data_IF_871322624144
#
_entry.id   IF_871322624144
#
_cell.length_a   1.000
_cell.length_b   1.000
_cell.length_c   1.000
_cell.angle_alpha   90.00
_cell.angle_beta   90.00
_cell.angle_gamma   90.00
#
_symmetry.space_group_name_H-M   'P 1'
#
loop_
_entity.id
_entity.type
_entity.pdbx_description
1 polymer ?
#
# COMPACT_ATOMS: atom_id res chain seq x y z
N UNK A 1 20.29 -43.02 53.48
CA UNK A 1 19.04 -43.33 52.18
C UNK A 1 17.57 -42.39 53.18
N UNK A 2 17.48 -41.56 52.68
CA UNK A 2 15.99 -40.81 53.48
C UNK A 2 15.40 -41.54 52.31
N UNK A 3 14.27 -41.91 52.96
CA UNK A 3 13.11 -42.27 52.38
C UNK A 3 12.36 -41.30 51.68
N UNK A 4 11.90 -41.11 50.07
CA UNK A 4 11.18 -40.17 49.88
C UNK A 4 9.81 -40.42 50.04
N UNK A 5 8.84 -39.56 50.90
CA UNK A 5 7.35 -39.75 51.28
C UNK A 5 6.15 -39.38 50.57
N UNK A 6 5.52 -39.66 50.07
CA UNK A 6 4.29 -39.50 49.41
C UNK A 6 3.46 -38.05 49.50
N UNK A 7 4.24 -37.74 50.39
CA UNK A 7 3.91 -36.34 51.17
C UNK A 7 4.98 -35.43 50.26
N UNK A 8 6.31 -35.91 50.21
CA UNK A 8 7.06 -34.70 49.49
C UNK A 8 7.22 -34.95 47.70
N UNK A 9 6.35 -36.09 47.08
CA UNK A 9 6.59 -36.50 46.11
C UNK A 9 5.08 -35.21 45.67
N UNK A 10 4.14 -34.96 45.80
CA UNK A 10 2.71 -34.26 46.07
C UNK A 10 3.08 -32.80 46.36
N UNK A 11 3.66 -32.27 47.07
CA UNK A 11 4.14 -31.21 46.81
C UNK A 11 5.23 -30.62 45.75
N UNK A 12 6.33 -31.85 45.67
CA UNK A 12 7.28 -31.62 43.90
C UNK A 12 6.06 -31.07 42.98
N UNK A 13 5.16 -32.34 42.78
CA UNK A 13 4.03 -32.08 41.78
C UNK A 13 3.28 -30.68 41.35
N UNK A 14 2.77 -30.66 42.79
CA UNK A 14 2.49 -29.00 43.04
C UNK A 14 3.69 -27.84 42.83
N UNK A 15 4.64 -27.86 42.59
CA UNK A 15 5.35 -26.83 42.12
C UNK A 15 5.68 -26.52 40.91
N UNK A 16 5.15 -27.61 40.04
CA UNK A 16 5.49 -27.87 39.05
C UNK A 16 4.28 -27.16 38.08
N UNK A 17 2.75 -27.09 38.72
CA UNK A 17 1.88 -26.34 38.34
C UNK A 17 1.57 -24.97 38.63
N UNK A 18 3.13 -23.93 38.89
CA UNK A 18 2.55 -22.66 39.11
C UNK A 18 4.44 -22.48 37.85
N UNK A 19 4.49 -22.86 37.19
CA UNK A 19 5.08 -22.21 36.01
C UNK A 19 4.58 -20.95 35.79
N UNK A 20 4.83 -19.96 36.02
CA UNK A 20 4.48 -18.83 35.39
C UNK A 20 4.39 -18.48 33.74
N UNK A 21 3.02 -18.58 32.93
CA UNK A 21 2.93 -19.29 31.70
C UNK A 21 3.90 -17.81 31.15
N UNK A 22 4.98 -18.36 30.57
CA UNK A 22 6.07 -17.14 30.08
C UNK A 22 5.02 -16.64 28.75
N UNK A 23 4.36 -15.39 29.17
CA UNK A 23 4.00 -14.68 28.63
C UNK A 23 4.97 -14.48 26.94
N UNK A 24 4.11 -15.19 25.93
CA UNK A 24 4.94 -15.14 25.17
C UNK A 24 4.77 -13.52 24.38
N UNK A 25 5.83 -12.95 24.08
CA UNK A 25 6.31 -11.90 23.52
C UNK A 25 4.80 -11.49 22.36
N UNK A 26 4.07 -10.35 22.58
CA UNK A 26 2.95 -10.09 21.82
C UNK A 26 3.29 -10.07 20.40
N UNK A 27 3.24 -11.01 19.35
CA UNK A 27 3.93 -11.33 17.69
C UNK A 27 3.28 -9.64 17.41
N UNK A 28 4.77 -9.49 16.77
CA UNK A 28 4.94 -7.93 15.95
C UNK A 28 3.57 -8.25 14.86
N UNK A 29 3.18 -7.13 14.96
CA UNK A 29 1.92 -6.72 14.19
C UNK A 29 2.55 -6.64 12.57
N UNK A 30 2.77 -6.91 11.33
CA UNK A 30 3.40 -6.25 10.09
C UNK A 30 2.00 -5.10 9.14
N UNK A 31 2.25 -4.34 8.68
CA UNK A 31 1.63 -3.47 7.87
C UNK A 31 2.16 -3.49 6.60
N UNK A 32 1.52 -4.31 5.35
CA UNK A 32 3.01 -3.93 4.14
C UNK A 32 2.26 -3.34 3.00
N UNK A 33 2.83 -2.06 3.01
CA UNK A 33 2.67 -0.80 1.76
C UNK A 33 3.15 -2.00 0.81
N UNK A 34 2.74 -1.97 -0.51
CA UNK A 34 2.79 -2.16 -1.99
C UNK A 34 3.51 -1.31 -2.75
N UNK A 35 4.03 -0.39 -1.98
CA UNK A 35 4.47 0.83 -2.73
C UNK A 35 5.82 1.72 -1.64
N UNK A 36 6.31 2.52 -2.42
CA UNK A 36 7.25 3.47 -1.83
C UNK A 36 7.16 3.68 -0.43
N UNK A 37 7.84 4.23 0.16
CA UNK A 37 7.40 5.81 1.38
C UNK A 37 7.40 6.93 0.95
N UNK A 38 6.43 7.55 1.64
CA UNK A 38 5.87 8.78 1.11
C UNK A 38 5.27 9.01 0.16
N UNK A 39 4.22 7.88 -0.19
CA UNK A 39 3.26 7.83 -1.02
C UNK A 39 1.87 8.40 0.60
N UNK A 40 0.23 8.34 -0.30
CA UNK A 40 -0.27 7.98 0.37
C UNK A 40 -0.87 7.12 1.02
N UNK A 41 -0.79 5.95 0.57
CA UNK A 41 -0.66 4.47 1.42
C UNK A 41 -0.01 4.67 2.03
N UNK A 42 1.44 4.66 2.15
CA UNK A 42 2.70 4.77 3.37
C UNK A 42 1.90 5.69 4.38
N UNK A 43 1.61 7.32 4.58
CA UNK A 43 1.42 7.73 5.15
C UNK A 43 -0.16 7.29 6.00
N UNK A 44 -0.94 6.75 5.54
CA UNK A 44 -2.11 6.13 5.96
C UNK A 44 -1.66 4.83 6.96
N UNK A 45 -0.86 4.03 6.29
CA UNK A 45 -0.42 2.75 7.21
C UNK A 45 0.53 3.55 8.43
N UNK A 46 1.26 4.44 8.21
CA UNK A 46 2.09 5.07 9.32
C UNK A 46 1.32 5.87 10.53
N UNK A 47 0.37 6.20 10.27
CA UNK A 47 -1.05 6.86 11.09
C UNK A 47 -1.81 5.39 11.95
N UNK A 48 -2.38 4.05 10.62
CA UNK A 48 -2.72 3.23 11.86
C UNK A 48 -1.50 2.54 12.22
N UNK A 49 -0.17 2.34 12.48
CA UNK A 49 0.17 2.10 12.93
C UNK A 49 0.52 3.00 14.16
N UNK A 50 0.86 4.31 14.51
CA UNK A 50 0.57 4.78 16.08
C UNK A 50 -0.61 4.32 16.42
N UNK A 51 -1.62 4.16 16.01
CA UNK A 51 -2.87 3.92 16.67
C UNK A 51 -2.95 2.73 16.96
N UNK A 52 -2.87 1.86 16.01
CA UNK A 52 -3.03 0.11 16.65
C UNK A 52 -1.70 0.04 17.60
N UNK A 53 -0.63 0.36 17.68
CA UNK A 53 0.34 0.27 18.55
C UNK A 53 -0.10 0.75 20.09
N UNK A 54 -0.64 1.93 19.95
CA UNK A 54 -1.44 2.38 21.27
C UNK A 54 -2.90 1.34 21.95
N UNK A 55 -3.66 1.27 20.80
CA UNK A 55 -4.80 0.13 21.14
C UNK A 55 -4.81 -1.23 21.33
N UNK A 56 -3.38 -1.55 20.99
CA UNK A 56 -3.35 -3.20 21.38
C UNK A 56 -1.85 -3.52 22.07
N UNK A 57 -1.38 -2.61 22.15
CA UNK A 57 -0.68 -2.55 23.38
C UNK A 57 1.02 -3.55 22.99
N UNK A 58 1.08 -3.66 21.37
CA UNK A 58 1.90 -4.63 20.71
C UNK A 58 2.74 -3.85 20.11
N UNK A 59 4.17 -4.28 19.28
CA UNK A 59 5.01 -3.50 18.15
C UNK A 59 4.05 -3.99 17.02
N UNK A 60 3.73 -2.79 16.22
CA UNK A 60 3.64 -2.88 14.76
C UNK A 60 4.24 -1.84 14.01
N UNK A 61 4.46 -2.37 13.06
CA UNK A 61 5.65 -2.15 11.67
C UNK A 61 5.17 -2.18 10.44
N UNK A 62 5.34 -1.34 10.23
CA UNK A 62 4.85 -0.62 8.71
C UNK A 62 6.35 -0.89 7.78
N UNK A 63 5.88 -2.21 6.38
CA UNK A 63 7.04 -2.42 5.91
C UNK A 63 6.71 -2.18 3.82
N UNK A 64 7.36 -1.47 3.75
CA UNK A 64 7.19 -1.09 2.38
C UNK A 64 7.81 -1.94 1.22
N UNK A 65 7.12 -2.42 0.18
CA UNK A 65 7.41 -3.83 -0.54
C UNK A 65 6.46 -3.51 -1.76
N UNK A 66 7.90 -2.52 -2.55
CA UNK A 66 7.38 -1.92 -3.82
C UNK A 66 6.82 -2.82 -5.51
N UNK A 67 6.03 -3.07 -6.28
CA UNK A 67 6.85 -3.72 -7.24
C UNK A 67 5.49 -4.26 -8.11
N UNK A 68 5.37 -4.01 -9.47
CA UNK A 68 4.59 -4.64 -10.62
C UNK A 68 2.96 -4.12 -9.70
N UNK A 69 2.93 -2.59 -10.16
CA UNK A 69 1.63 -2.24 -9.51
C UNK A 69 0.86 -2.63 -8.15
N UNK A 70 1.90 -3.24 -7.03
CA UNK A 70 1.57 -3.79 -5.81
C UNK A 70 1.52 -5.01 -5.69
N UNK A 71 1.43 -5.81 -6.69
CA UNK A 71 1.40 -6.92 -6.73
C UNK A 71 2.60 -7.77 -5.58
N UNK A 72 3.95 -7.50 -5.56
CA UNK A 72 4.74 -7.98 -5.03
C UNK A 72 4.29 -7.77 -3.89
N UNK A 73 4.25 -6.73 -3.22
CA UNK A 73 3.60 -6.84 -1.99
C UNK A 73 2.14 -7.65 -1.57
N UNK A 74 1.29 -7.57 -1.95
CA UNK A 74 0.47 -8.42 -1.71
C UNK A 74 0.55 -9.98 -2.08
N UNK A 75 1.61 -10.65 -2.95
CA UNK A 75 1.79 -11.76 -2.88
C UNK A 75 2.84 -12.19 -2.00
N UNK A 76 3.90 -11.38 -1.26
CA UNK A 76 4.19 -11.34 0.44
C UNK A 76 3.28 -11.47 0.97
N UNK A 77 2.03 -11.10 1.60
CA UNK A 77 1.30 -10.94 2.54
C UNK A 77 0.02 -12.34 2.01
N UNK A 78 -0.23 -12.58 1.01
CA UNK A 78 -0.48 -14.04 0.24
C UNK A 78 -0.09 -15.13 0.70
N UNK A 79 1.46 -15.15 0.85
CA UNK A 79 1.94 -16.52 1.26
C UNK A 79 2.58 -16.13 3.03
N UNK A 80 2.27 -15.35 3.54
CA UNK A 80 2.54 -15.04 4.71
C UNK A 80 1.48 -16.15 5.93
N UNK A 81 1.90 -16.32 6.88
CA UNK A 81 1.42 -17.11 7.70
C UNK A 81 -0.12 -16.41 8.21
N UNK A 82 -1.28 -17.13 8.14
CA UNK A 82 -2.51 -16.93 8.02
C UNK A 82 -2.80 -16.79 9.74
N UNK A 83 -1.62 -15.70 10.72
CA UNK A 83 -2.30 -15.85 12.03
C UNK A 83 -2.62 -14.30 12.30
N UNK A 84 -2.84 -13.48 11.61
CA UNK A 84 -3.51 -12.20 11.88
C UNK A 84 -2.41 -11.24 12.33
N UNK A 85 -1.17 -11.75 12.00
CA UNK A 85 0.24 -10.76 12.23
C UNK A 85 0.61 -9.80 10.99
N UNK A 86 0.43 -10.08 9.72
CA UNK A 86 0.54 -9.64 8.77
C UNK A 86 -0.23 -9.00 7.60
N UNK A 87 -0.80 -8.07 7.48
CA UNK A 87 -1.67 -7.36 6.88
C UNK A 87 -1.29 -6.62 5.59
N UNK A 88 -2.09 -6.51 4.30
CA UNK A 88 -2.10 -5.42 3.25
C UNK A 88 -2.43 -4.33 3.49
N UNK A 89 -1.94 -3.22 3.58
CA UNK A 89 -2.18 -2.07 3.41
C UNK A 89 -2.73 -1.46 1.97
N UNK A 90 -3.42 -1.43 1.08
CA UNK A 90 -3.31 -1.21 -0.29
C UNK A 90 -4.57 -0.07 -0.75
N UNK A 91 -4.85 0.02 -1.96
CA UNK A 91 -5.98 0.54 -2.51
C UNK A 91 -6.34 0.07 -4.18
N UNK A 92 -7.18 0.98 -4.52
CA UNK A 92 -8.03 0.20 -5.82
C UNK A 92 -7.09 -0.18 -6.75
N UNK A 93 -5.72 0.02 -7.08
CA UNK A 93 -5.01 -0.55 -7.90
C UNK A 93 -4.84 -2.14 -7.39
N UNK A 94 -4.84 -3.04 -6.29
CA UNK A 94 -5.36 -4.23 -6.25
C UNK A 94 -6.28 -5.37 -7.08
N UNK A 95 -7.08 -4.15 -7.40
CA UNK A 95 -8.01 -5.02 -7.74
C UNK A 95 -7.90 -4.99 -9.62
N UNK A 96 -6.45 -4.35 -9.91
CA UNK A 96 -6.85 -3.65 -11.49
C UNK A 96 -5.72 -5.09 -12.27
N UNK A 97 -4.50 -5.61 -10.87
CA UNK A 97 -3.47 -6.69 -10.86
C UNK A 97 -3.88 -7.90 -11.96
N UNK A 98 -4.95 -8.62 -11.61
CA UNK A 98 -5.43 -9.52 -12.50
C UNK A 98 -5.51 -9.04 -13.96
N UNK A 99 -5.69 -7.68 -13.90
CA UNK A 99 -6.11 -7.39 -15.63
C UNK A 99 -4.87 -7.08 -16.38
N UNK A 100 -3.71 -6.57 -15.84
CA UNK A 100 -2.33 -6.07 -16.53
C UNK A 100 -1.28 -6.86 -15.85
N UNK A 101 -1.59 -7.83 -14.85
CA UNK A 101 -0.05 -8.89 -15.15
C UNK A 101 -0.61 -10.23 -15.71
N UNK A 102 0.05 -10.46 -17.21
CA UNK A 102 -0.54 -11.98 -17.54
C UNK A 102 -0.13 -13.44 -16.60
N UNK A 103 0.49 -12.82 -15.92
CA UNK A 103 0.86 -14.48 -14.54
C UNK A 103 0.85 -13.20 -13.58
N UNK A 104 -0.23 -13.26 -12.55
CA UNK A 104 0.06 -12.33 -11.21
C UNK A 104 0.78 -13.67 -10.41
N UNK A 105 1.43 -13.55 -9.13
CA UNK A 105 2.03 -14.47 -8.25
C UNK A 105 0.38 -14.62 -7.08
N UNK A 106 -0.78 -13.98 -7.11
CA UNK A 106 -1.45 -14.17 -6.53
C UNK A 106 -2.79 -14.11 -7.11
N UNK A 107 -3.53 -14.55 -6.32
CA UNK A 107 -5.14 -14.81 -6.56
C UNK A 107 -6.17 -13.44 -6.08
N UNK A 108 -6.59 -11.97 -6.35
CA UNK A 108 -6.36 -11.29 -5.71
C UNK A 108 -7.86 -11.25 -4.99
N UNK A 109 -8.59 -12.44 -5.37
CA UNK A 109 -9.73 -12.85 -4.88
C UNK A 109 -9.93 -13.62 -3.66
N UNK A 110 -9.02 -14.43 -3.80
CA UNK A 110 -8.97 -15.88 -3.12
C UNK A 110 -8.07 -16.09 -1.94
N UNK A 111 -6.94 -15.08 -2.23
CA UNK A 111 -5.26 -15.57 -1.61
C UNK A 111 -5.64 -14.32 -0.06
N UNK A 112 -6.34 -13.21 -0.69
CA UNK A 112 -6.56 -12.45 0.84
C UNK A 112 -7.97 -12.25 1.28
N UNK A 113 -8.55 -12.08 2.17
CA UNK A 113 -9.05 -11.54 2.86
C UNK A 113 -9.62 -9.99 3.03
N UNK A 114 -10.82 -9.31 2.77
CA UNK A 114 -10.98 -8.15 2.89
C UNK A 114 -11.00 -8.01 4.39
N UNK A 115 -10.26 -6.79 5.24
CA UNK A 115 -10.53 -6.67 6.45
C UNK A 115 -11.43 -5.80 7.18
N UNK A 116 -10.55 -4.63 6.59
CA UNK A 116 -11.32 -3.30 6.52
C UNK A 116 -10.93 -2.21 5.97
N UNK A 117 -12.21 -1.22 5.26
CA UNK A 117 -12.37 -0.13 4.38
C UNK A 117 -12.00 1.05 5.60
N UNK A 118 -10.69 1.46 5.22
CA UNK A 118 -9.85 2.53 6.10
C UNK A 118 -11.02 3.87 5.57
N UNK A 119 -10.90 3.78 4.34
CA UNK A 119 -11.35 5.27 3.48
C UNK A 119 -11.58 5.09 2.57
N UNK A 120 -12.26 5.99 1.59
CA UNK A 120 -12.13 6.56 0.38
C UNK A 120 -11.70 8.05 -0.22
N UNK A 121 -10.90 8.25 -1.16
CA UNK A 121 -10.67 9.46 -1.62
C UNK A 121 -10.68 9.69 -2.93
N UNK A 122 -11.24 10.84 -2.90
CA UNK A 122 -11.45 10.97 -4.69
C UNK A 122 -9.64 11.09 -5.77
N UNK A 123 -9.75 10.58 -6.77
CA UNK A 123 -8.98 11.22 -7.65
C UNK A 123 -8.59 12.62 -8.45
N UNK A 124 -7.57 13.05 -8.40
CA UNK A 124 -7.35 14.33 -8.86
C UNK A 124 -5.97 14.44 -9.75
N UNK A 125 -6.34 15.34 -11.18
CA UNK A 125 -5.17 15.61 -11.64
C UNK A 125 -4.73 16.96 -11.08
N UNK A 126 -3.74 17.35 -10.98
CA UNK A 126 -3.15 18.50 -10.31
C UNK A 126 -1.96 18.64 -11.09
N UNK A 127 -1.16 19.71 -11.06
CA UNK A 127 0.12 20.86 -11.71
C UNK A 127 0.39 21.49 -10.85
N UNK A 128 1.64 21.72 -11.28
CA UNK A 128 2.37 22.97 -10.69
C UNK A 128 1.54 24.54 -11.10
N UNK A 129 1.70 25.01 -9.58
CA UNK A 129 0.84 26.55 -9.97
C UNK A 129 1.29 27.64 -10.66
N UNK A 130 2.83 27.60 -11.16
CA UNK A 130 3.39 28.15 -12.06
C UNK A 130 3.40 27.75 -13.67
N UNK A 131 2.26 26.53 -13.92
CA UNK A 131 2.21 26.16 -15.21
C UNK A 131 1.00 26.84 -15.40
N UNK A 132 0.58 27.37 -17.08
CA UNK A 132 -0.41 27.69 -17.41
C UNK A 132 -1.65 27.06 -17.49
N UNK A 133 -1.82 26.24 -17.19
CA UNK A 133 -3.51 25.35 -16.80
C UNK A 133 -4.05 25.90 -15.55
N UNK A 134 -4.91 26.62 -16.03
CA UNK A 134 -6.17 26.65 -14.89
C UNK A 134 -7.55 25.54 -14.72
N UNK A 135 -7.82 24.70 -15.66
CA UNK A 135 -8.48 24.13 -15.68
C UNK A 135 -8.13 22.60 -16.93
N UNK A 136 -8.66 21.73 -16.66
CA UNK A 136 -8.78 20.40 -17.43
C UNK A 136 -8.49 20.67 -19.16
N UNK A 137 -9.68 21.98 -19.06
CA UNK A 137 -9.95 22.05 -20.64
C UNK A 137 -8.82 22.42 -21.71
N UNK A 138 -7.71 23.41 -20.32
CA UNK A 138 -7.20 24.13 -20.95
C UNK A 138 -5.36 22.82 -21.32
N UNK A 139 -5.49 21.97 -20.15
CA UNK A 139 -4.52 21.27 -20.94
C UNK A 139 -5.02 20.32 -22.14
N UNK A 140 -6.18 20.01 -22.61
CA UNK A 140 -6.83 19.45 -23.82
C UNK A 140 -6.68 20.65 -25.17
N UNK A 141 -6.74 21.23 -24.61
CA UNK A 141 -6.56 22.59 -25.33
C UNK A 141 -4.91 22.77 -25.88
N UNK A 142 -4.29 22.75 -24.73
CA UNK A 142 -2.49 22.55 -25.10
C UNK A 142 -2.03 21.11 -25.96
N UNK A 143 -2.93 19.94 -25.19
CA UNK A 143 -2.47 18.33 -26.18
C UNK A 143 -3.08 18.61 -27.49
N UNK A 144 -3.90 19.41 -27.79
CA UNK A 144 -4.20 19.68 -29.47
C UNK A 144 -3.53 20.39 -30.22
N UNK A 145 -3.11 21.66 -29.32
CA UNK A 145 -1.74 22.09 -30.42
C UNK A 145 -1.00 21.55 -30.20
N UNK A 146 -0.45 20.88 -29.62
CA UNK A 146 1.26 19.86 -29.78
C UNK A 146 1.29 18.62 -28.81
N UNK A 147 0.46 17.78 -30.03
CA UNK A 147 0.07 16.11 -29.62
C UNK A 147 1.55 15.73 -28.73
N UNK A 148 1.42 15.01 -27.41
CA UNK A 148 2.94 14.27 -26.70
C UNK A 148 3.16 15.09 -25.89
N UNK A 149 3.46 16.61 -25.89
CA UNK A 149 3.86 17.94 -25.38
C UNK A 149 4.01 17.71 -23.80
N UNK A 150 2.48 17.27 -23.70
CA UNK A 150 1.95 17.37 -22.45
C UNK A 150 2.55 16.47 -21.36
N UNK A 151 2.90 15.81 -20.19
CA UNK A 151 3.56 14.95 -19.94
C UNK A 151 2.79 14.58 -18.21
N UNK A 152 2.41 13.64 -17.98
CA UNK A 152 1.37 13.61 -16.85
C UNK A 152 2.34 11.94 -16.16
N UNK A 153 2.55 12.18 -14.67
CA UNK A 153 2.74 11.87 -13.80
C UNK A 153 1.85 10.80 -12.87
N UNK A 154 2.36 9.56 -13.21
CA UNK A 154 1.62 8.23 -12.13
C UNK A 154 2.34 7.82 -11.17
N UNK A 155 1.57 6.78 -10.34
CA UNK A 155 2.08 5.79 -9.45
C UNK A 155 2.60 4.91 -9.98
N UNK A 156 2.66 4.37 -11.51
CA UNK A 156 3.01 3.18 -11.85
C UNK A 156 1.94 2.91 -13.26
N UNK A 157 2.72 2.33 -13.88
CA UNK A 157 1.90 1.32 -15.41
C UNK A 157 1.18 0.38 -14.52
N UNK A 158 -0.09 0.42 -15.38
CA UNK A 158 -1.08 -0.14 -14.83
C UNK A 158 -1.70 0.34 -12.96
N UNK A 159 -1.66 1.12 -12.84
CA UNK A 159 -2.71 1.88 -11.73
C UNK A 159 -3.46 2.31 -11.79
N UNK A 160 -4.77 2.62 -11.28
CA UNK A 160 -6.04 3.41 -11.46
C UNK A 160 -6.14 4.34 -12.49
N UNK A 161 -4.55 5.07 -11.79
CA UNK A 161 -4.13 6.80 -11.89
C UNK A 161 -4.29 6.25 -13.71
N UNK A 162 -2.89 5.89 -14.01
CA UNK A 162 -2.63 5.59 -15.66
C UNK A 162 -3.79 5.23 -16.29
N UNK A 163 -4.77 4.15 -15.69
CA UNK A 163 -5.69 3.68 -16.50
C UNK A 163 -6.69 4.65 -16.92
N UNK A 164 -7.25 6.07 -15.89
CA UNK A 164 -7.95 6.97 -15.95
C UNK A 164 -7.48 7.73 -16.56
N UNK A 165 -6.37 8.36 -16.99
CA UNK A 165 -5.66 9.45 -17.65
C UNK A 165 -5.63 8.64 -18.90
N UNK A 166 -5.34 7.24 -19.28
CA UNK A 166 -5.01 6.63 -20.51
C UNK A 166 -6.92 7.04 -21.21
N UNK A 167 -7.94 6.47 -20.65
CA UNK A 167 -9.36 6.69 -21.25
C UNK A 167 -9.73 7.91 -21.31
N UNK A 168 -9.32 9.30 -20.52
CA UNK A 168 -9.37 10.66 -20.61
C UNK A 168 -9.11 11.24 -21.59
N UNK A 169 -8.03 10.98 -22.20
CA UNK A 169 -7.40 10.83 -23.33
C UNK A 169 -7.56 10.90 -24.73
N UNK A 170 -7.84 9.28 -24.57
CA UNK A 170 -8.70 8.65 -25.87
C UNK A 170 -10.47 9.54 -25.92
N UNK A 171 -10.72 9.41 -24.88
CA UNK A 171 -12.25 10.68 -24.94
C UNK A 171 -12.15 11.73 -25.28
N UNK A 172 -11.12 12.62 -24.82
CA UNK A 172 -10.87 13.84 -25.35
C UNK A 172 -10.27 13.96 -26.51
N UNK A 173 -9.74 12.83 -27.19
CA UNK A 173 -9.39 12.74 -28.81
C UNK A 173 -7.76 13.27 -28.82
N UNK A 174 -6.43 13.41 -27.55
CA UNK A 174 -5.35 14.10 -27.61
C UNK A 174 -4.90 12.85 -26.97
N UNK A 175 -3.39 13.14 -27.26
CA UNK A 175 -2.15 12.59 -26.93
C UNK A 175 -1.59 13.15 -25.60
N UNK A 176 -1.27 12.94 -24.32
CA UNK A 176 -0.79 13.16 -23.39
C UNK A 176 0.08 11.88 -22.94
N UNK A 177 1.94 12.60 -22.66
CA UNK A 177 2.80 11.50 -22.52
C UNK A 177 3.47 10.83 -21.14
N UNK A 178 2.34 9.97 -20.68
CA UNK A 178 2.61 9.20 -19.72
C UNK A 178 4.16 8.78 -18.94
N UNK A 179 4.12 9.06 -17.70
CA UNK A 179 6.09 9.31 -17.56
C UNK A 179 5.33 8.54 -16.18
N UNK A 180 5.83 6.97 -15.79
CA UNK A 180 5.49 6.38 -14.85
C UNK A 180 6.73 6.18 -13.59
N UNK A 181 5.97 6.78 -11.98
CA UNK A 181 6.80 6.72 -11.18
C UNK A 181 6.72 5.34 -10.13
N UNK A 182 7.86 5.22 -9.52
CA UNK A 182 7.38 4.14 -8.68
C UNK A 182 6.73 4.13 -7.22
N UNK A 183 5.69 5.48 -7.45
CA UNK A 183 5.03 5.73 -6.24
C UNK A 183 4.72 7.45 -6.01
N UNK A 184 3.84 7.82 -5.19
CA UNK A 184 3.00 9.63 -4.81
C UNK A 184 4.55 10.02 -4.77
N UNK A 185 5.44 9.93 -4.03
CA UNK A 185 6.60 10.75 -3.28
C UNK A 185 7.24 11.41 -4.40
N UNK A 186 8.17 10.72 -5.32
CA UNK A 186 8.95 10.83 -6.38
C UNK A 186 7.74 11.43 -7.62
N UNK A 187 6.91 11.38 -8.03
CA UNK A 187 5.83 11.69 -8.85
C UNK A 187 5.88 13.15 -8.17
N UNK A 188 5.46 13.52 -7.44
CA UNK A 188 4.97 14.78 -6.76
C UNK A 188 6.13 15.71 -6.62
N UNK A 189 7.18 15.17 -6.45
CA UNK A 189 8.76 16.26 -6.15
C UNK A 189 8.84 16.65 -7.84
N UNK A 190 8.87 15.73 -8.60
CA UNK A 190 8.91 16.11 -10.37
C UNK A 190 7.92 17.46 -10.38
N UNK A 191 6.84 16.85 -10.11
CA UNK A 191 5.26 17.72 -10.56
C UNK A 191 5.59 18.84 -9.74
N UNK A 192 6.43 19.40 -8.89
CA UNK A 192 6.75 20.54 -8.07
C UNK A 192 7.77 21.20 -8.56
N UNK A 193 9.11 20.36 -8.40
CA UNK A 193 9.98 20.83 -9.86
C UNK A 193 9.78 21.38 -10.74
N UNK A 194 8.37 20.95 -11.84
CA UNK A 194 8.09 21.61 -12.80
C UNK A 194 8.98 20.39 -14.15
N UNK A 195 9.22 18.99 -13.40
CA UNK A 195 9.96 17.94 -14.25
C UNK A 195 8.99 17.52 -15.10
N UNK A 196 7.50 17.36 -14.87
CA UNK A 196 6.64 16.80 -15.50
C UNK A 196 5.10 17.82 -15.20
N UNK A 197 4.06 17.76 -16.18
CA UNK A 197 3.44 19.18 -15.96
C UNK A 197 2.24 18.16 -15.20
N UNK A 198 1.90 17.00 -15.10
CA UNK A 198 0.50 16.90 -14.31
C UNK A 198 1.21 16.09 -13.15
N UNK A 199 0.38 15.30 -12.40
CA UNK A 199 0.04 14.53 -11.35
C UNK A 199 -1.28 13.78 -11.27
N UNK A 200 -1.83 12.61 -11.40
CA UNK A 200 -2.90 12.05 -11.69
C UNK A 200 -2.52 11.05 -10.01
N UNK A 201 -3.68 11.15 -9.23
CA UNK A 201 -3.53 10.48 -7.74
C UNK A 201 -4.60 10.67 -6.61
N UNK A 202 -4.53 9.86 -5.58
CA UNK A 202 -5.60 10.14 -4.48
C UNK A 202 -4.49 10.53 -3.63
#
# INVERSE_FOLDING_TARGET
MKKITRRTMLAASAAFAVAPALAQPAKVMTLVVPFPPGGSTDALARLLQAHLQTKLGRTVLVENKSGAAGSLGAAQVAKSAPDGNTYLVTFDSHAVIPAILEKPQLDVEKDLVPVFLVGTAPYVIATNANRPFKTFADVIAASKAKPGSIQYASVGIGTLGHLAMTMLAKQAGVEITHVPYRGGGPAMNDVLGGHVDLIVGS
#
